data_IF_612976534034
#
_entry.id   IF_612976534034
#
_cell.length_a   1.000
_cell.length_b   1.000
_cell.length_c   1.000
_cell.angle_alpha   90.00
_cell.angle_beta   90.00
_cell.angle_gamma   90.00
#
_symmetry.space_group_name_H-M   'P 1'
#
loop_
_entity.id
_entity.type
_entity.pdbx_description
1 polymer ?
#
# COMPACT_ATOMS: atom_id res chain seq x y z
N UNK A 1 12.54 -9.37 4.42
CA UNK A 1 11.65 -7.90 4.26
C UNK A 1 10.61 -8.24 4.30
N UNK A 2 9.69 -7.46 5.07
CA UNK A 2 7.87 -8.00 4.89
C UNK A 2 7.18 -7.18 3.84
N UNK A 3 6.28 -7.31 3.55
CA UNK A 3 5.17 -6.55 2.49
C UNK A 3 4.79 -5.56 2.87
N UNK A 4 4.51 -5.56 4.08
CA UNK A 4 4.14 -4.01 4.96
C UNK A 4 5.42 -2.75 4.83
N UNK A 5 6.43 -3.31 5.38
CA UNK A 5 7.25 -2.62 4.85
C UNK A 5 7.77 -1.97 3.61
N UNK A 6 7.47 -3.16 2.83
CA UNK A 6 7.54 -2.58 0.98
C UNK A 6 6.60 -1.39 0.65
N UNK A 7 5.22 -1.71 0.93
CA UNK A 7 4.29 -1.09 0.85
C UNK A 7 4.38 0.39 1.66
N UNK A 8 4.95 0.48 3.02
CA UNK A 8 5.09 1.40 3.35
C UNK A 8 6.27 2.37 2.73
N UNK A 9 6.95 2.00 2.16
CA UNK A 9 8.58 2.72 1.75
C UNK A 9 7.31 3.26 0.13
N UNK A 10 7.44 2.08 -0.38
CA UNK A 10 6.67 2.59 -1.88
C UNK A 10 6.04 4.14 -1.31
N UNK A 11 5.01 3.83 -0.70
CA UNK A 11 4.24 5.28 -0.04
C UNK A 11 4.52 6.32 0.44
N UNK A 12 6.15 5.88 0.66
CA UNK A 12 6.34 7.39 1.57
C UNK A 12 7.03 7.91 -0.19
N UNK A 13 7.35 7.36 -1.00
CA UNK A 13 7.82 7.80 -2.17
C UNK A 13 6.41 8.56 -2.87
N UNK A 14 5.39 8.23 -2.73
CA UNK A 14 4.39 8.76 -3.51
C UNK A 14 3.10 8.23 -3.67
N UNK A 15 1.69 8.92 -4.08
CA UNK A 15 0.60 8.07 -4.16
C UNK A 15 0.99 7.12 -5.10
N UNK A 16 0.41 5.61 -4.77
CA UNK A 16 0.65 4.36 -5.38
C UNK A 16 -0.57 3.75 -5.51
N UNK A 17 -0.70 3.00 -6.93
CA UNK A 17 -2.20 1.97 -6.86
C UNK A 17 -2.01 0.68 -5.76
N UNK A 18 -2.83 -0.02 -6.09
CA UNK A 18 -2.75 -1.62 -5.58
C UNK A 18 -1.93 -2.27 -6.68
N UNK A 19 -1.99 -2.13 -7.61
CA UNK A 19 -0.61 -2.43 -8.90
C UNK A 19 0.15 -2.62 -9.08
N UNK A 20 0.62 -0.77 -8.55
CA UNK A 20 1.88 -0.27 -8.25
C UNK A 20 2.77 -1.23 -7.37
N UNK A 21 1.91 -0.81 -6.27
CA UNK A 21 2.19 -1.76 -4.99
C UNK A 21 3.06 -3.09 -5.16
N UNK A 22 2.05 -4.20 -5.92
CA UNK A 22 1.98 -5.16 -6.25
C UNK A 22 3.43 -5.75 -7.07
N UNK A 23 3.47 -4.74 -7.99
CA UNK A 23 4.50 -5.25 -8.61
C UNK A 23 5.62 -4.48 -8.36
N UNK A 24 5.81 -3.80 -7.06
CA UNK A 24 7.42 -3.21 -6.23
C UNK A 24 7.12 -4.78 -4.91
N UNK A 25 6.41 -5.01 -4.93
CA UNK A 25 6.15 -6.06 -3.52
C UNK A 25 6.63 -7.16 -4.04
N UNK A 26 6.10 -7.56 -5.46
CA UNK A 26 6.25 -8.54 -5.83
C UNK A 26 5.18 -9.75 -5.32
N UNK A 27 3.85 -9.06 -4.66
CA UNK A 27 2.87 -10.08 -3.37
C UNK A 27 1.81 -9.93 -4.62
N UNK A 28 1.32 -11.17 -4.12
CA UNK A 28 -0.28 -11.29 -4.95
C UNK A 28 -0.92 -10.15 -4.04
N UNK A 29 -1.70 -9.94 -5.12
CA UNK A 29 -2.80 -8.50 -5.02
C UNK A 29 -3.42 -8.74 -3.50
N UNK A 30 -4.17 -9.75 -3.62
CA UNK A 30 -4.99 -10.52 -2.14
C UNK A 30 -3.78 -9.89 -0.86
N UNK A 31 -2.64 -10.58 -0.92
CA UNK A 31 -2.21 -10.05 -0.09
C UNK A 31 -2.12 -8.43 0.29
N UNK A 32 -1.56 -7.91 -1.08
CA UNK A 32 -1.00 -6.54 -0.84
C UNK A 32 -2.60 -5.57 -0.19
N UNK A 33 -3.49 -6.13 -1.04
CA UNK A 33 -4.86 -5.11 -0.30
C UNK A 33 -5.46 -5.62 1.31
N UNK A 34 -5.25 -6.70 1.82
CA UNK A 34 -5.14 -6.83 2.81
C UNK A 34 -4.10 -6.22 3.35
N UNK A 35 -3.28 -6.33 3.55
CA UNK A 35 -2.11 -5.00 4.16
C UNK A 35 -2.29 -3.80 4.28
N UNK A 36 -2.85 -3.28 3.07
CA UNK A 36 -3.51 -2.18 2.76
C UNK A 36 -4.82 -1.69 3.44
N UNK A 37 -5.42 -2.48 3.61
CA UNK A 37 -6.69 -2.45 4.67
C UNK A 37 -6.43 -2.46 5.91
N UNK A 38 -5.21 -3.71 6.34
CA UNK A 38 -4.72 -3.46 7.41
C UNK A 38 -3.96 -2.11 8.15
N UNK A 39 -3.15 -1.28 7.19
CA UNK A 39 -2.82 -0.17 7.46
C UNK A 39 -3.40 0.72 7.48
N UNK A 40 -4.51 1.28 6.66
CA UNK A 40 -5.66 2.10 6.85
C UNK A 40 -5.93 1.95 8.24
N UNK A 41 -6.49 0.65 8.80
CA UNK A 41 -6.95 0.36 9.81
C UNK A 41 -5.82 0.83 11.19
N UNK A 42 -4.75 0.97 11.00
CA UNK A 42 -3.99 1.21 11.64
C UNK A 42 -3.52 3.28 11.43
N UNK A 43 -4.02 3.52 10.48
CA UNK A 43 -4.30 5.07 9.97
C UNK A 43 -2.98 5.51 10.07
N UNK A 44 -2.19 4.82 9.32
CA UNK A 44 -0.81 4.73 9.01
C UNK A 44 -0.67 5.13 7.04
N UNK A 45 -2.23 4.69 6.47
CA UNK A 45 -2.27 4.78 5.02
C UNK A 45 -3.71 5.11 4.84
N UNK A 46 -4.00 6.11 3.98
CA UNK A 46 -5.38 6.43 3.50
C UNK A 46 -5.51 6.50 2.03
N UNK A 47 -6.63 6.12 1.48
CA UNK A 47 -7.23 5.93 0.55
C UNK A 47 -7.49 7.69 -0.12
N UNK A 48 -6.73 7.84 -1.33
CA UNK A 48 -7.32 8.71 -1.80
C UNK A 48 -8.29 8.65 -2.84
N UNK A 49 -9.24 9.81 -3.45
CA UNK A 49 -10.77 8.92 -3.90
C UNK A 49 -10.14 8.72 -5.05
N UNK A 50 -8.69 9.52 -5.81
CA UNK A 50 -8.64 8.55 -7.00
C UNK A 50 -8.09 7.84 -7.71
N UNK A 51 -8.02 6.55 -6.36
CA UNK A 51 -8.65 5.25 -5.63
C UNK A 51 -6.94 4.14 -5.89
N UNK A 52 -6.01 5.84 -5.43
CA UNK A 52 -4.11 5.49 -5.06
C UNK A 52 -4.37 5.52 -3.53
N UNK A 53 -3.15 5.03 -3.14
CA UNK A 53 -3.14 5.20 -1.55
C UNK A 53 -2.17 6.08 -1.55
N UNK A 54 -1.99 7.14 -0.07
CA UNK A 54 -1.12 7.80 0.49
C UNK A 54 -0.53 7.21 1.89
N UNK A 55 0.34 7.32 2.10
CA UNK A 55 0.53 7.56 3.48
C UNK A 55 0.02 8.78 4.52
N UNK A 56 -0.53 8.20 5.32
CA UNK A 56 -0.90 9.40 6.43
C UNK A 56 -0.03 10.34 7.20
#
# INVERSE_FOLDING_TARGET
>A
MSVKNKIVEELKSGVKTVEDLVKATGSKPGIVKGQLTRLIKEGKVEKTPDGKYKLK
#
